data_IF_875467555577
#
_entry.id   IF_875467555577
#
_cell.length_a   1.000
_cell.length_b   1.000
_cell.length_c   1.000
_cell.angle_alpha   90.00
_cell.angle_beta   90.00
_cell.angle_gamma   90.00
#
_symmetry.space_group_name_H-M   'P 1'
#
loop_
_entity.id
_entity.type
_entity.pdbx_description
1 polymer ?
#
# COMPACT_ATOMS: atom_id res chain seq x y z
N UNK A 1 -8.14 -13.03 6.26
CA UNK A 1 -7.14 -11.57 6.29
C UNK A 1 -8.04 -10.74 5.98
N UNK A 2 -7.71 -9.37 6.32
CA UNK A 2 -8.56 -8.34 6.28
C UNK A 2 -7.71 -6.82 5.43
N UNK A 3 -8.00 -6.00 4.86
CA UNK A 3 -7.67 -4.52 4.09
C UNK A 3 -7.93 -4.03 4.96
N UNK A 4 -7.82 -4.18 6.40
CA UNK A 4 -7.90 -2.90 7.41
C UNK A 4 -6.67 -3.21 8.44
N UNK A 5 -6.26 -2.30 9.32
CA UNK A 5 -7.02 -0.56 8.97
C UNK A 5 -6.17 0.21 8.20
N UNK A 6 -6.84 1.18 8.02
CA UNK A 6 -6.00 2.57 7.11
C UNK A 6 -5.19 3.19 8.06
N UNK A 7 -3.96 3.40 7.61
CA UNK A 7 -3.20 4.48 8.34
C UNK A 7 -2.77 5.55 7.88
N UNK A 8 -3.80 6.03 6.97
CA UNK A 8 -3.62 7.20 6.12
C UNK A 8 -3.87 8.32 7.21
N UNK A 9 -2.70 9.49 7.86
CA UNK A 9 -3.38 10.44 8.34
C UNK A 9 -3.81 11.73 7.83
N UNK A 10 -4.75 12.20 8.30
CA UNK A 10 -5.57 13.30 8.00
C UNK A 10 -4.89 14.75 7.88
N UNK A 11 -5.31 15.34 6.88
CA UNK A 11 -4.87 16.99 6.63
C UNK A 11 -5.69 17.36 6.10
N UNK A 12 -6.31 18.53 6.32
CA UNK A 12 -7.52 19.25 6.08
C UNK A 12 -7.63 19.67 4.43
N UNK A 13 -7.18 19.62 3.82
CA UNK A 13 -7.09 19.32 2.60
C UNK A 13 -7.00 17.95 1.96
N UNK A 14 -7.37 16.74 2.90
CA UNK A 14 -7.39 15.33 2.33
C UNK A 14 -8.72 15.21 1.72
N UNK A 15 -8.68 14.57 0.25
CA UNK A 15 -9.89 14.01 -0.07
C UNK A 15 -10.57 12.99 0.26
N UNK A 16 -11.64 13.20 0.20
CA UNK A 16 -13.02 12.66 1.19
C UNK A 16 -12.90 11.13 0.93
N UNK A 17 -12.37 10.40 0.06
CA UNK A 17 -11.86 9.09 -0.39
C UNK A 17 -11.51 8.81 0.87
N UNK A 18 -10.35 9.67 1.37
CA UNK A 18 -9.72 9.11 2.93
C UNK A 18 -10.55 9.43 3.91
N UNK A 19 -11.52 10.44 3.98
CA UNK A 19 -12.09 11.25 4.62
C UNK A 19 -12.82 10.50 6.03
N UNK A 20 -13.58 10.21 6.38
CA UNK A 20 -13.99 9.45 7.71
C UNK A 20 -13.38 7.50 7.76
N UNK A 21 -12.48 7.19 7.04
CA UNK A 21 -11.67 6.18 7.06
C UNK A 21 -10.56 6.60 7.92
N UNK A 22 -9.71 7.33 7.85
CA UNK A 22 -9.11 7.79 8.49
C UNK A 22 -9.04 7.78 10.39
N UNK A 23 -8.08 7.42 11.35
CA UNK A 23 -8.89 7.65 12.97
C UNK A 23 -8.39 9.25 12.82
N UNK A 24 -7.52 9.67 12.48
CA UNK A 24 -6.78 10.97 12.57
C UNK A 24 -5.98 12.16 12.02
N UNK A 25 -6.37 13.29 12.55
CA UNK A 25 -5.30 13.94 11.78
C UNK A 25 -3.71 14.11 12.78
N UNK A 26 -4.25 13.35 13.62
CA UNK A 26 -2.55 13.31 14.59
C UNK A 26 -2.31 11.56 14.36
N UNK A 27 -0.73 11.74 13.85
CA UNK A 27 -0.04 10.43 13.33
C UNK A 27 -0.01 9.85 14.59
N UNK A 28 0.29 9.87 15.61
CA UNK A 28 0.20 9.38 17.03
C UNK A 28 -0.73 8.49 17.11
N UNK A 29 -1.87 9.39 17.11
CA UNK A 29 -3.32 8.63 17.25
C UNK A 29 -3.46 7.46 16.88
N UNK A 30 -3.20 8.03 15.12
CA UNK A 30 -3.26 7.47 14.06
C UNK A 30 -2.69 5.63 14.11
N UNK A 31 -1.29 5.86 14.33
CA UNK A 31 -0.66 4.59 15.20
C UNK A 31 -1.13 3.89 16.49
N UNK A 32 -1.46 4.51 17.64
CA UNK A 32 -1.85 3.79 18.73
C UNK A 32 -2.98 3.35 18.12
N UNK A 33 -4.53 3.40 17.49
CA UNK A 33 -5.63 3.09 16.82
C UNK A 33 -5.26 1.98 15.99
N UNK A 34 -4.53 2.19 14.92
CA UNK A 34 -3.78 1.28 13.70
C UNK A 34 -3.62 -0.37 14.66
N UNK A 35 -2.60 0.02 15.65
CA UNK A 35 -1.97 -0.86 16.30
C UNK A 35 -3.22 -1.70 17.49
N UNK A 36 -4.00 -0.86 18.13
CA UNK A 36 -5.04 -1.75 18.70
C UNK A 36 -5.89 -2.53 17.38
N UNK A 37 -6.39 -1.53 16.24
CA UNK A 37 -7.42 -3.15 15.25
C UNK A 37 -6.40 -3.62 15.14
N UNK A 38 -5.32 -3.73 14.82
CA UNK A 38 -4.11 -5.08 14.39
C UNK A 38 -4.43 -5.96 15.67
N UNK A 39 -3.73 -5.20 16.41
CA UNK A 39 -4.32 -6.51 17.84
C UNK A 39 -5.48 -7.63 17.83
N UNK A 40 -6.56 -7.01 17.55
CA UNK A 40 -7.87 -6.91 17.70
C UNK A 40 -8.06 -7.78 16.30
N UNK A 41 -7.70 -7.48 15.38
CA UNK A 41 -7.97 -8.77 14.06
C UNK A 41 -6.92 -9.51 14.39
N UNK A 42 -6.20 -9.65 14.81
CA UNK A 42 -4.97 -10.73 14.84
C UNK A 42 -5.58 -11.88 16.36
N UNK A 43 -6.20 -11.41 17.18
CA UNK A 43 -6.77 -12.16 18.23
C UNK A 43 -7.65 -12.87 18.00
N UNK A 44 -8.35 -12.70 16.66
CA UNK A 44 -9.44 -13.91 16.02
C UNK A 44 -9.03 -14.36 14.85
N UNK A 45 -7.28 -14.95 14.95
CA UNK A 45 -7.00 -15.42 13.59
C UNK A 45 -7.07 -14.58 12.46
N UNK A 46 -7.49 -13.00 12.46
CA UNK A 46 -7.65 -12.64 11.11
C UNK A 46 -6.05 -11.18 10.56
N UNK A 47 -5.50 -11.82 9.80
CA UNK A 47 -4.65 -11.26 9.23
C UNK A 47 -4.51 -9.84 8.98
N UNK A 48 -4.02 -8.46 9.18
CA UNK A 48 -4.32 -7.40 9.21
C UNK A 48 -3.63 -6.77 8.07
N UNK A 49 -4.01 -6.12 6.97
CA UNK A 49 -3.41 -5.45 5.84
C UNK A 49 -3.77 -4.00 5.82
N UNK A 50 -2.20 -3.06 6.87
CA UNK A 50 -1.99 -1.91 6.60
C UNK A 50 -2.13 -0.89 5.30
N UNK A 51 -2.64 -0.14 5.09
CA UNK A 51 -2.96 0.43 3.64
C UNK A 51 -2.91 1.99 3.80
N UNK A 52 -2.73 3.06 2.83
CA UNK A 52 -2.10 2.45 2.05
C UNK A 52 -1.02 3.47 2.02
N UNK A 53 0.46 2.13 2.04
CA UNK A 53 1.27 2.28 2.63
C UNK A 53 2.35 3.17 1.10
N UNK A 54 3.28 4.12 1.44
CA UNK A 54 3.66 4.65 2.41
C UNK A 54 2.38 6.27 3.04
N UNK A 55 1.69 6.29 2.38
CA UNK A 55 0.33 6.89 2.95
C UNK A 55 -0.63 8.26 2.05
N UNK A 56 -1.97 7.31 1.98
CA UNK A 56 -2.75 8.55 1.25
C UNK A 56 -3.59 9.90 1.96
N UNK A 57 -3.08 9.90 2.98
CA UNK A 57 -3.83 11.11 3.69
C UNK A 57 -3.38 12.31 3.07
N UNK A 58 -1.87 12.74 2.62
CA UNK A 58 -1.91 13.95 2.05
C UNK A 58 -2.16 14.33 0.58
N UNK A 59 -3.30 13.29 -0.04
CA UNK A 59 -4.13 13.29 -1.63
C UNK A 59 -4.97 14.16 -1.32
N UNK A 60 -5.21 14.86 -1.81
CA UNK A 60 -6.63 15.54 -2.78
C UNK A 60 -6.71 15.33 -3.58
N UNK A 61 -6.75 14.24 -4.31
CA UNK A 61 -7.51 13.37 -5.13
C UNK A 61 -8.03 12.23 -5.03
N UNK A 62 -9.30 11.38 -5.28
CA UNK A 62 -9.11 10.12 -5.30
C UNK A 62 -8.36 9.06 -6.54
N UNK A 63 -7.72 7.93 -6.18
CA UNK A 63 -7.09 6.86 -7.27
C UNK A 63 -7.67 6.11 -7.65
N UNK A 64 -8.98 6.34 -7.45
CA UNK A 64 -10.58 5.32 -8.53
C UNK A 64 -10.78 6.09 -9.50
N UNK A 65 -10.47 7.42 -9.34
CA UNK A 65 -10.57 8.62 -11.01
C UNK A 65 -10.18 9.19 -11.68
N UNK A 66 -8.76 9.64 -10.79
CA UNK A 66 -7.36 9.56 -11.32
C UNK A 66 -6.14 9.27 -10.44
N UNK A 67 -5.06 9.44 -11.19
CA UNK A 67 -3.40 9.18 -10.18
C UNK A 67 -3.30 10.62 -9.78
N UNK A 68 -3.44 10.53 -7.91
CA UNK A 68 -2.99 11.78 -7.19
C UNK A 68 -1.74 11.67 -7.05
N UNK A 69 -1.59 13.18 -6.94
CA UNK A 69 0.15 13.43 -7.22
C UNK A 69 0.28 14.00 -5.51
N UNK A 70 1.13 13.73 -5.13
CA UNK A 70 1.85 14.19 -3.16
C UNK A 70 2.68 15.53 -3.65
N UNK A 71 2.84 16.58 -3.58
CA UNK A 71 4.08 17.62 -3.85
C UNK A 71 4.65 17.84 -2.50
N UNK A 72 4.25 16.93 -0.98
CA UNK A 72 5.08 17.62 -0.19
C UNK A 72 6.64 16.80 0.28
N UNK A 73 7.37 17.18 0.31
CA UNK A 73 8.98 17.10 0.64
C UNK A 73 8.97 16.08 1.56
N UNK A 74 10.29 15.34 1.44
CA UNK A 74 10.53 13.84 2.19
C UNK A 74 10.24 14.14 3.61
N UNK A 75 10.59 15.08 4.24
CA UNK A 75 11.39 15.43 5.90
C UNK A 75 9.42 15.65 6.35
N UNK A 76 8.27 16.55 5.28
CA UNK A 76 7.19 16.43 5.34
C UNK A 76 6.50 15.26 5.82
N UNK A 77 6.30 14.58 5.02
CA UNK A 77 5.90 12.84 4.62
C UNK A 77 6.31 11.97 6.10
N UNK A 78 8.02 12.27 6.17
CA UNK A 78 8.70 11.17 6.81
C UNK A 78 8.29 11.53 8.94
N UNK A 79 7.86 12.93 8.87
CA UNK A 79 6.98 13.50 10.49
C UNK A 79 5.84 13.65 10.59
N UNK A 80 5.05 12.67 9.52
CA UNK A 80 3.67 12.79 9.88
C UNK A 80 3.43 11.72 9.02
N UNK A 81 2.81 11.59 7.14
CA UNK A 81 2.50 10.40 7.04
C UNK A 81 3.24 8.63 6.97
N UNK A 82 4.21 8.66 7.32
CA UNK A 82 4.90 7.85 7.50
C UNK A 82 5.39 7.22 8.69
N UNK A 83 5.02 7.94 9.93
CA UNK A 83 4.70 7.74 11.49
C UNK A 83 4.68 6.35 11.54
N UNK A 84 2.21 6.56 11.28
CA UNK A 84 1.94 5.05 11.74
C UNK A 84 2.80 3.77 11.25
N UNK A 85 2.91 4.08 9.67
CA UNK A 85 3.60 3.11 8.99
C UNK A 85 4.65 2.15 9.62
N UNK A 86 5.84 3.20 10.02
CA UNK A 86 6.78 2.92 10.88
C UNK A 86 6.79 2.39 12.20
N UNK A 87 5.83 2.78 13.31
CA UNK A 87 5.33 2.02 13.96
C UNK A 87 4.55 0.49 14.06
N UNK A 88 3.86 0.56 13.16
CA UNK A 88 3.46 -0.69 12.41
C UNK A 88 4.64 -1.44 11.64
N UNK A 89 5.55 -0.92 11.32
CA UNK A 89 6.46 -1.66 9.96
C UNK A 89 6.91 -3.07 10.29
N UNK A 90 6.61 -3.51 11.55
CA UNK A 90 6.45 -5.52 12.08
C UNK A 90 5.10 -6.05 11.33
N UNK A 91 4.14 -5.47 11.03
CA UNK A 91 3.08 -6.27 10.34
C UNK A 91 3.16 -6.75 9.15
N UNK A 92 2.94 -8.03 9.11
CA UNK A 92 3.23 -9.20 7.53
C UNK A 92 2.93 -8.82 6.78
N UNK A 93 1.70 -8.04 6.23
CA UNK A 93 1.36 -7.53 4.54
C UNK A 93 0.73 -5.51 5.13
N UNK A 94 1.41 -5.07 3.95
CA UNK A 94 0.74 -4.03 4.06
C UNK A 94 0.47 -3.79 2.10
N UNK A 95 -0.56 -2.89 1.97
CA UNK A 95 -1.10 -2.38 0.59
C UNK A 95 -0.43 -0.99 0.17
N UNK A 96 0.25 -1.05 -1.30
CA UNK A 96 1.17 0.09 -1.61
C UNK A 96 -0.29 0.97 -2.42
N UNK A 97 -0.02 2.49 -2.00
CA UNK A 97 -0.89 3.59 -2.66
C UNK A 97 -0.66 3.80 -4.11
N UNK A 98 -1.90 3.88 -4.74
CA UNK A 98 -1.57 4.18 -6.21
C UNK A 98 -1.26 5.74 -6.17
N UNK A 99 -0.40 6.32 -5.96
CA UNK A 99 0.27 7.82 -6.14
C UNK A 99 1.67 8.20 -6.12
N UNK A 100 1.31 9.50 -6.76
CA UNK A 100 2.53 9.89 -7.39
C UNK A 100 3.43 10.76 -6.04
N UNK A 101 4.31 10.54 -5.29
CA UNK A 101 5.14 11.27 -4.53
C UNK A 101 6.24 12.21 -5.58
N UNK A 102 5.79 13.34 -5.87
CA UNK A 102 6.36 13.60 -7.05
C UNK A 102 7.73 14.53 -6.51
N UNK A 103 8.18 15.10 -5.30
CA UNK A 103 9.82 15.01 -4.54
C UNK A 103 10.35 13.81 -4.45
N UNK A 104 10.11 12.54 -4.61
CA UNK A 104 10.45 11.36 -4.31
C UNK A 104 10.47 10.47 -5.77
N UNK A 105 10.22 10.61 -6.37
CA UNK A 105 9.68 9.59 -7.64
C UNK A 105 8.65 10.35 -8.49
N UNK A 106 8.93 10.12 -10.34
CA UNK A 106 7.84 10.95 -10.80
C UNK A 106 6.67 9.28 -10.91
N UNK A 107 7.09 7.99 -10.38
CA UNK A 107 6.23 7.15 -10.48
C UNK A 107 5.58 6.75 -9.78
N UNK A 108 3.97 6.06 -10.16
CA UNK A 108 3.27 5.60 -8.98
C UNK A 108 3.71 5.06 -8.07
N UNK A 109 3.89 4.82 -6.86
CA UNK A 109 4.57 4.54 -5.60
C UNK A 109 4.48 2.84 -5.98
N UNK A 110 3.50 2.09 -6.16
CA UNK A 110 3.49 0.67 -7.07
C UNK A 110 4.28 -0.05 -8.02
N UNK A 111 4.55 1.58 -8.75
CA UNK A 111 5.46 0.92 -10.13
C UNK A 111 7.01 1.73 -9.59
N UNK A 112 7.26 2.47 -8.70
CA UNK A 112 8.56 2.57 -8.05
C UNK A 112 9.31 1.81 -7.14
N UNK A 113 10.66 1.30 -7.84
CA UNK A 113 11.79 0.51 -7.30
C UNK A 113 11.99 1.38 -6.44
N UNK A 114 11.89 3.07 -6.10
CA UNK A 114 13.16 3.99 -5.94
C UNK A 114 11.64 4.06 -4.24
N UNK A 115 10.63 4.34 -4.50
CA UNK A 115 9.88 4.35 -2.75
C UNK A 115 9.65 3.07 -2.14
N UNK A 116 9.32 1.89 -3.17
CA UNK A 116 9.60 0.44 -2.45
C UNK A 116 11.00 0.26 -1.51
N UNK A 117 11.94 0.08 -2.38
CA UNK A 117 13.60 0.15 -1.76
C UNK A 117 14.00 1.15 -0.91
N UNK A 118 13.55 2.69 -1.00
CA UNK A 118 14.26 3.48 -0.13
C UNK A 118 13.51 4.17 1.19
N UNK A 119 12.17 4.23 0.77
CA UNK A 119 10.88 4.63 1.36
C UNK A 119 10.24 3.59 2.38
N UNK A 120 10.01 2.47 1.40
CA UNK A 120 8.88 1.45 2.58
C UNK A 120 9.94 0.63 3.52
N UNK A 121 10.88 0.03 2.24
CA UNK A 121 11.96 -1.25 2.68
C UNK A 121 12.90 -0.60 3.70
N UNK A 122 13.51 0.61 3.36
CA UNK A 122 14.21 1.39 4.55
C UNK A 122 14.22 2.09 5.27
N UNK A 123 13.54 3.65 4.86
CA UNK A 123 12.93 4.44 5.56
C UNK A 123 11.79 4.01 6.85
N UNK A 124 10.60 2.96 6.49
CA UNK A 124 9.72 2.98 7.45
C UNK A 124 10.49 1.21 7.71
N UNK A 125 11.16 0.52 7.29
CA UNK A 125 11.44 -0.31 7.83
C UNK A 125 10.43 -1.55 7.00
N UNK A 126 9.22 -1.33 6.87
CA UNK A 126 8.42 -2.54 6.45
C UNK A 126 9.36 -3.63 5.81
N UNK A 127 9.39 -5.22 6.21
CA UNK A 127 9.65 -6.28 5.72
C UNK A 127 8.69 -6.88 5.07
N UNK A 128 7.44 -6.78 5.24
CA UNK A 128 6.57 -7.88 5.25
C UNK A 128 6.30 -8.16 3.38
N UNK A 129 4.98 -8.97 3.09
CA UNK A 129 3.81 -8.36 2.27
C UNK A 129 3.68 -7.53 1.39
N UNK A 130 4.16 -6.98 0.37
CA UNK A 130 3.71 -5.90 -0.44
C UNK A 130 2.98 -6.26 -1.79
N UNK A 131 1.04 -5.86 -0.86
CA UNK A 131 0.17 -6.14 -2.11
C UNK A 131 0.07 -4.79 -2.68
N UNK A 132 -0.34 -4.97 -3.99
CA UNK A 132 -0.64 -3.49 -4.40
C UNK A 132 -2.39 -3.35 -4.14
N UNK A 133 -2.76 -1.88 -4.85
CA UNK A 133 -3.99 -1.76 -4.32
C UNK A 133 -4.39 -2.18 -6.04
N UNK A 134 -5.90 -2.13 -6.33
CA UNK A 134 -5.97 -3.05 -7.34
C UNK A 134 -5.94 -2.14 -8.52
N UNK A 135 -5.62 -2.96 -9.10
CA UNK A 135 -4.87 -2.15 -10.40
C UNK A 135 -5.85 -2.30 -11.84
N UNK A 136 -6.99 -2.23 -11.32
CA UNK A 136 -8.29 -1.76 -12.25
C UNK A 136 -8.61 -0.44 -12.28
N UNK A 137 -8.18 0.46 -11.20
CA UNK A 137 -8.08 1.77 -10.75
C UNK A 137 -7.41 2.51 -11.83
N UNK A 138 -8.11 4.01 -12.03
CA UNK A 138 -7.84 4.65 -13.19
C UNK A 138 -6.87 5.32 -12.91
N UNK A 139 -5.86 5.48 -11.66
CA UNK A 139 -4.67 5.89 -11.05
C UNK A 139 -3.89 5.06 -12.12
N UNK A 140 -3.61 3.87 -12.76
CA UNK A 140 -2.52 3.38 -13.37
C UNK A 140 -3.06 3.40 -14.45
N UNK A 141 -2.00 3.74 -15.60
CA UNK A 141 -2.00 3.88 -17.06
C UNK A 141 -1.64 2.40 -17.95
N UNK A 142 -2.16 2.31 -18.63
CA UNK A 142 -1.31 1.02 -19.94
C UNK A 142 -2.21 -0.36 -19.99
N UNK A 143 -1.95 -0.94 -20.40
CA UNK A 143 -2.34 -2.49 -20.56
C UNK A 143 -2.23 -3.02 -19.38
N UNK A 144 -3.15 -4.17 -19.29
CA UNK A 144 -3.35 -5.14 -17.75
C UNK A 144 -1.80 -5.43 -17.88
N UNK A 145 -1.01 -6.43 -18.83
CA UNK A 145 0.60 -6.71 -18.64
C UNK A 145 1.36 -5.86 -18.33
N UNK A 146 1.14 -4.41 -18.56
CA UNK A 146 2.30 -3.18 -18.62
C UNK A 146 1.71 -2.98 -17.00
N UNK A 147 0.99 -3.01 -16.06
CA UNK A 147 0.31 -3.07 -14.94
C UNK A 147 0.86 -3.91 -14.00
N UNK A 148 0.90 -4.96 -14.28
CA UNK A 148 1.38 -6.49 -13.80
C UNK A 148 3.31 -6.59 -14.10
N UNK A 149 3.32 -6.21 -15.05
CA UNK A 149 5.24 -6.02 -15.30
C UNK A 149 5.71 -5.23 -14.08
N UNK A 150 5.11 -3.91 -14.50
CA UNK A 150 5.44 -2.74 -13.35
C UNK A 150 5.75 -2.75 -12.15
N UNK A 151 4.14 -3.23 -11.36
CA UNK A 151 3.94 -3.86 -10.13
C UNK A 151 5.30 -4.66 -9.79
N UNK A 152 5.33 -5.72 -10.11
CA UNK A 152 5.90 -6.83 -9.90
C UNK A 152 7.34 -6.85 -9.81
N UNK A 153 7.74 -5.61 -10.68
CA UNK A 153 9.76 -5.33 -11.28
C UNK A 153 9.91 -4.34 -10.25
N UNK A 154 8.82 -3.54 -9.54
CA UNK A 154 8.76 -2.28 -7.98
C UNK A 154 9.14 -2.73 -7.44
N UNK A 155 8.74 -4.28 -6.62
CA UNK A 155 8.68 -5.35 -5.48
C UNK A 155 7.86 -5.58 -4.59
N UNK A 156 6.67 -5.60 -5.33
CA UNK A 156 5.74 -5.81 -4.80
C UNK A 156 5.21 -7.40 -5.16
N UNK A 157 4.75 -7.79 -4.13
CA UNK A 157 4.71 -9.19 -3.95
C UNK A 157 3.49 -9.88 -4.93
N UNK A 158 2.36 -9.37 -4.34
CA UNK A 158 1.03 -9.92 -4.36
C UNK A 158 0.19 -8.69 -5.39
N UNK A 159 -0.64 -9.26 -6.41
CA UNK A 159 -1.30 -7.93 -7.53
C UNK A 159 -2.78 -8.11 -6.76
N UNK A 160 -3.47 -7.32 -6.86
CA UNK A 160 -4.90 -7.14 -6.94
C UNK A 160 -5.36 -6.58 -8.05
N UNK A 161 -6.47 -7.68 -8.86
CA UNK A 161 -7.17 -7.56 -9.57
C UNK A 161 -8.99 -7.81 -9.19
N UNK A 162 -9.32 -6.51 -9.22
CA UNK A 162 -10.91 -7.03 -8.22
C UNK A 162 -11.79 -6.57 -9.66
N UNK A 163 -12.36 -6.73 -10.19
CA UNK A 163 -13.28 -6.21 -11.68
C UNK A 163 -13.60 -7.90 -11.97
N UNK A 164 -13.17 -9.15 -11.83
CA UNK A 164 -13.46 -10.20 -12.29
C UNK A 164 -13.82 -10.29 -13.59
N UNK A 165 -12.98 -9.66 -14.25
CA UNK A 165 -12.81 -9.36 -15.90
C UNK A 165 -12.21 -10.80 -16.36
N UNK A 166 -13.02 -11.87 -17.10
CA UNK A 166 -11.94 -12.73 -17.20
C UNK A 166 -10.57 -13.43 -18.53
N UNK A 167 -11.32 -11.88 -19.17
CA UNK A 167 -10.34 -11.68 -20.71
C UNK A 167 -8.94 -11.04 -19.97
N UNK A 168 -8.81 -10.05 -18.93
CA UNK A 168 -7.90 -9.75 -18.53
C UNK A 168 -7.41 -11.04 -17.67
N UNK A 169 -8.17 -11.45 -16.50
CA UNK A 169 -7.18 -11.94 -15.55
C UNK A 169 -6.69 -13.29 -16.29
N UNK A 170 -6.77 -13.86 -17.93
CA UNK A 170 -6.33 -14.23 -18.62
C UNK A 170 -4.99 -14.21 -19.03
N UNK A 171 -4.91 -12.88 -19.34
CA UNK A 171 -3.61 -12.23 -19.90
C UNK A 171 -2.71 -11.94 -18.32
N UNK A 172 -3.08 -11.90 -17.31
CA UNK A 172 -2.47 -11.44 -16.53
C UNK A 172 -1.89 -13.12 -15.72
N UNK A 173 -2.56 -14.11 -15.94
CA UNK A 173 -2.07 -15.40 -16.20
C UNK A 173 -1.34 -15.69 -17.02
N UNK A 174 -0.78 -15.44 -17.98
CA UNK A 174 -0.09 -15.53 -18.92
C UNK A 174 1.43 -14.60 -18.76
N UNK A 175 1.29 -13.82 -18.41
CA UNK A 175 2.52 -12.64 -17.88
C UNK A 175 2.87 -12.93 -16.74
N UNK A 176 2.51 -13.33 -15.69
CA UNK A 176 2.91 -13.36 -14.53
C UNK A 176 4.16 -14.57 -13.88
N UNK A 177 5.21 -14.04 -13.64
CA UNK A 177 6.59 -15.22 -13.52
C UNK A 177 6.07 -16.01 -12.09
N UNK A 178 6.51 -17.13 -12.04
CA UNK A 178 6.60 -18.09 -11.01
C UNK A 178 6.51 -16.99 -9.95
N UNK A 179 6.26 -17.55 -8.79
CA UNK A 179 6.13 -17.03 -7.20
C UNK A 179 7.40 -16.98 -6.85
N UNK A 180 8.57 -16.37 -6.25
CA UNK A 180 9.78 -15.74 -5.85
C UNK A 180 9.56 -16.64 -4.55
N UNK A 181 10.81 -17.00 -4.28
CA UNK A 181 11.30 -17.95 -2.84
C UNK A 181 11.22 -17.00 -2.04
N UNK A 182 11.78 -15.34 -2.00
CA UNK A 182 11.67 -14.84 -1.24
C UNK A 182 10.20 -14.05 -0.92
N UNK A 183 9.47 -14.14 -1.98
CA UNK A 183 7.86 -13.79 -1.44
C UNK A 183 7.21 -15.09 -0.94
N UNK A 184 7.99 -16.39 -1.35
CA UNK A 184 7.36 -17.66 -0.36
C UNK A 184 7.61 -17.58 0.82
N UNK A 185 8.64 -17.38 1.35
CA UNK A 185 9.60 -16.78 2.69
C UNK A 185 8.55 -15.97 3.52
N UNK A 186 7.89 -15.12 2.62
CA UNK A 186 7.06 -13.83 3.40
C UNK A 186 5.13 -14.41 3.53
N UNK A 187 4.84 -15.18 2.53
CA UNK A 187 3.84 -16.10 2.64
C UNK A 187 3.65 -16.58 3.71
N UNK A 188 4.99 -17.42 3.83
CA UNK A 188 4.91 -18.70 5.01
C UNK A 188 4.82 -17.99 6.69
N UNK A 189 5.03 -16.69 6.61
CA UNK A 189 4.68 -16.41 7.57
C UNK A 189 3.52 -15.98 8.03
N UNK A 190 2.27 -15.76 7.26
CA UNK A 190 1.17 -15.58 7.25
C UNK A 190 0.38 -17.47 7.98
N UNK A 191 1.14 -18.17 8.19
CA UNK A 191 0.74 -19.39 8.98
C UNK A 191 0.71 -19.09 10.30
N UNK A 192 1.95 -18.37 10.55
CA UNK A 192 2.13 -18.13 11.63
C UNK A 192 1.33 -17.05 12.77
N UNK A 193 0.44 -16.64 12.45
CA UNK A 193 -0.43 -15.42 12.72
C UNK A 193 -1.95 -15.89 13.33
N UNK A 194 -2.18 -17.05 12.34
CA UNK A 194 -4.00 -17.92 12.65
C UNK A 194 -3.76 -19.44 13.35
#
# INVERSE_FOLDING_TARGET
MNCAPVLDVKYNFTNDVIGDRSFSHDPKIVSELGMSFCKGLKKKGIVPIIKHIPGHGSSKKDSHKTTPVVDLDLSSLNNKDFIPFKKLNKEVVAMVSHIIYSKIDKKVACYSKKIIKNIIKKKIGFKGLLISDDINMKALKGSINHRVVNILESGCDIILHCNANLKEMKQITSSIPYIKNSTLKKVSKLKDLV
#
